data_IF_772732855076
#
_entry.id   IF_772732855076
#
_cell.length_a   1.000
_cell.length_b   1.000
_cell.length_c   1.000
_cell.angle_alpha   90.00
_cell.angle_beta   90.00
_cell.angle_gamma   90.00
#
_symmetry.space_group_name_H-M   'P 1'
#
loop_
_entity.id
_entity.type
_entity.pdbx_description
1 polymer ?
#
# COMPACT_ATOMS: atom_id res chain seq x y z
N UNK A 1 15.26 -5.91 -1.89
CA UNK A 1 14.37 -5.47 -2.18
C UNK A 1 13.21 -5.57 -1.18
N UNK A 2 13.11 -4.78 -0.59
CA UNK A 2 11.82 -4.66 0.38
C UNK A 2 10.34 -4.88 -0.05
N UNK A 3 10.03 -5.77 0.72
CA UNK A 3 8.59 -5.79 0.51
C UNK A 3 7.87 -5.44 1.55
N UNK A 4 6.24 -4.45 1.12
CA UNK A 4 6.00 -4.25 2.18
C UNK A 4 4.00 -4.54 1.58
N UNK A 5 3.79 -4.82 2.65
CA UNK A 5 1.87 -5.51 3.06
C UNK A 5 1.16 -4.14 3.55
N UNK A 6 0.64 -3.69 2.79
CA UNK A 6 -0.86 -2.85 3.41
C UNK A 6 -1.63 -3.11 3.95
N UNK A 7 -2.67 -3.61 4.67
CA UNK A 7 -3.62 -4.39 5.07
C UNK A 7 -4.60 -2.95 5.37
N UNK A 8 -6.02 -3.02 4.51
CA UNK A 8 -7.36 -1.54 4.71
C UNK A 8 -6.69 -0.81 3.45
N UNK A 9 -8.00 -1.10 2.22
CA UNK A 9 -7.92 0.35 1.20
C UNK A 9 -8.53 1.08 1.24
N UNK A 10 -8.96 2.20 2.63
CA UNK A 10 -9.39 3.02 3.06
C UNK A 10 -7.86 3.65 2.90
N UNK A 11 -8.27 5.41 3.37
CA UNK A 11 -7.23 6.50 2.92
C UNK A 11 -5.81 5.76 4.18
N UNK A 12 -5.53 5.69 4.56
CA UNK A 12 -4.75 5.12 5.49
C UNK A 12 -3.72 4.57 5.01
N UNK A 13 -4.53 2.94 4.51
CA UNK A 13 -3.89 2.30 3.67
C UNK A 13 -3.07 2.60 2.23
N UNK A 14 -3.79 2.83 1.52
CA UNK A 14 -3.22 3.82 0.38
C UNK A 14 -2.38 5.11 0.22
N UNK A 15 -2.19 5.30 1.52
CA UNK A 15 -1.09 6.86 1.57
C UNK A 15 0.17 6.06 1.98
N UNK A 16 -0.03 4.67 3.20
CA UNK A 16 0.98 4.13 3.78
C UNK A 16 1.51 3.35 2.40
N UNK A 17 0.68 3.17 1.39
CA UNK A 17 1.53 2.09 0.56
C UNK A 17 2.04 3.10 -0.71
N UNK A 18 1.66 4.33 -0.97
CA UNK A 18 2.04 5.60 -1.84
C UNK A 18 3.23 5.65 -1.24
N UNK A 19 3.24 6.23 0.10
CA UNK A 19 4.69 6.42 0.48
C UNK A 19 5.47 5.64 1.03
N UNK A 20 5.25 4.32 1.30
CA UNK A 20 6.46 3.22 0.77
C UNK A 20 7.15 3.33 -0.59
N UNK A 21 6.56 3.99 -1.59
CA UNK A 21 6.95 4.08 -3.30
C UNK A 21 7.61 5.22 -3.20
N UNK A 22 7.26 6.28 -2.86
CA UNK A 22 8.05 6.88 -2.81
C UNK A 22 9.23 7.61 -1.94
N UNK A 23 9.51 6.86 -1.00
CA UNK A 23 10.66 6.25 -0.12
C UNK A 23 11.59 5.43 -0.66
N UNK A 24 11.07 4.46 -1.13
CA UNK A 24 11.96 3.42 -1.92
C UNK A 24 10.83 3.07 -3.16
N UNK A 25 11.88 3.72 -4.65
CA UNK A 25 11.26 3.19 -5.63
C UNK A 25 11.37 1.46 -5.88
N UNK A 26 12.07 1.35 -5.39
CA UNK A 26 12.29 -0.41 -5.71
C UNK A 26 11.67 -0.94 -4.80
N UNK A 27 10.85 -0.83 -4.27
CA UNK A 27 10.24 -1.59 -3.01
C UNK A 27 8.78 -2.28 -3.59
N UNK A 28 8.51 -3.33 -3.13
CA UNK A 28 7.20 -4.38 -3.79
C UNK A 28 6.17 -4.16 -3.46
N UNK A 29 5.12 -3.23 -3.49
CA UNK A 29 4.41 -2.94 -2.38
C UNK A 29 2.91 -4.30 -2.62
N UNK A 30 2.14 -4.55 -1.90
CA UNK A 30 0.49 -5.22 -1.94
C UNK A 30 -0.59 -3.97 -1.06
N UNK A 31 -1.34 -4.16 -1.28
CA UNK A 31 -2.85 -3.59 -0.65
C UNK A 31 -3.40 -4.69 -0.32
N UNK A 32 -3.93 -5.31 0.41
CA UNK A 32 -4.78 -5.75 0.82
C UNK A 32 -5.98 -5.48 1.20
N UNK A 33 -7.32 -5.83 0.39
CA UNK A 33 -8.64 -4.55 0.67
C UNK A 33 -9.66 -6.44 0.92
N UNK A 34 -10.36 -5.70 1.57
CA UNK A 34 -11.88 -6.53 1.99
C UNK A 34 -12.65 -6.22 1.12
N UNK A 35 -12.68 -5.22 0.27
CA UNK A 35 -14.02 -4.54 -0.43
C UNK A 35 -13.68 -4.80 -1.87
N UNK A 36 -14.98 -4.42 -2.61
CA UNK A 36 -14.61 -4.22 -3.94
C UNK A 36 -14.20 -3.35 -4.78
N UNK A 37 -14.61 -1.98 -3.79
CA UNK A 37 -13.97 -0.48 -3.84
C UNK A 37 -13.43 0.48 -2.83
N UNK A 38 -11.94 -0.05 -2.87
CA UNK A 38 -11.33 0.69 -1.95
C UNK A 38 -11.09 2.18 -2.22
N UNK A 39 -11.00 3.40 -1.49
CA UNK A 39 -10.63 4.90 -1.57
C UNK A 39 -9.52 4.93 -2.31
#
# INVERSE_FOLDING_TARGET
MTRVIAVGGSDAGISAALRARELDPDSEVTVVVADAYPN
#
